data_IF_345036911519
#
_entry.id   IF_345036911519
#
_cell.length_a   1.000
_cell.length_b   1.000
_cell.length_c   1.000
_cell.angle_alpha   90.00
_cell.angle_beta   90.00
_cell.angle_gamma   90.00
#
_symmetry.space_group_name_H-M   'P 1'
#
loop_
_entity.id
_entity.type
_entity.pdbx_description
1 polymer ?
#
# COMPACT_ATOMS: atom_id res chain seq x y z
N UNK A 1 3.94 3.26 -2.15
CA UNK A 1 4.13 1.75 -2.41
C UNK A 1 4.09 0.21 -1.31
N UNK A 2 2.93 -0.18 -1.13
CA UNK A 2 2.50 -1.21 -0.79
C UNK A 2 2.83 -2.14 -1.11
N UNK A 3 2.06 -2.91 0.26
CA UNK A 3 2.52 -4.63 0.72
C UNK A 3 1.54 -4.73 1.68
N UNK A 4 2.00 -5.96 2.57
CA UNK A 4 1.16 -6.58 3.30
C UNK A 4 1.50 -5.92 4.86
N UNK A 5 0.62 -5.08 5.87
CA UNK A 5 0.80 -5.16 6.78
C UNK A 5 0.34 -6.47 7.77
N UNK A 6 1.07 -6.78 9.24
CA UNK A 6 1.03 -7.79 10.35
C UNK A 6 0.70 -7.43 11.40
N UNK A 7 0.60 -8.00 12.61
CA UNK A 7 0.83 -7.95 14.02
C UNK A 7 2.13 -8.87 14.18
N UNK A 8 2.84 -8.96 14.05
CA UNK A 8 4.10 -9.63 14.93
C UNK A 8 3.89 -10.41 16.04
N UNK A 9 3.18 -10.38 16.74
CA UNK A 9 2.96 -11.07 17.90
C UNK A 9 1.59 -11.98 17.08
N UNK A 10 0.78 -11.65 16.44
CA UNK A 10 -0.27 -12.48 16.27
C UNK A 10 0.34 -13.58 14.51
N UNK A 11 1.57 -13.23 14.25
CA UNK A 11 2.59 -13.95 13.10
C UNK A 11 3.54 -14.64 13.52
N UNK A 12 3.09 -14.55 14.98
CA UNK A 12 4.53 -15.54 15.37
C UNK A 12 6.04 -15.28 15.19
N UNK A 13 6.14 -13.85 14.53
CA UNK A 13 7.27 -13.23 13.73
C UNK A 13 7.24 -12.25 12.65
N UNK A 14 8.70 -12.23 11.92
CA UNK A 14 8.36 -11.51 10.94
C UNK A 14 8.21 -12.60 9.61
N UNK A 15 7.30 -11.48 8.68
CA UNK A 15 6.96 -11.60 7.26
C UNK A 15 8.48 -11.83 6.09
N UNK A 16 8.91 -12.43 5.41
CA UNK A 16 9.70 -11.88 4.34
C UNK A 16 9.23 -12.27 3.21
N UNK A 17 7.88 -13.05 2.93
CA UNK A 17 7.24 -13.11 1.54
C UNK A 17 5.89 -12.87 1.00
N UNK A 18 5.45 -12.18 0.11
CA UNK A 18 4.35 -12.47 0.19
C UNK A 18 3.20 -13.14 0.12
N UNK A 19 4.27 -14.68 0.05
CA UNK A 19 3.73 -15.66 -0.35
C UNK A 19 2.89 -16.13 1.44
N UNK A 20 2.78 -14.96 2.12
CA UNK A 20 2.26 -15.17 3.66
C UNK A 20 0.98 -15.00 3.40
N UNK A 21 0.27 -14.36 2.54
CA UNK A 21 -1.07 -13.40 1.93
C UNK A 21 -1.85 -14.73 2.24
N UNK A 22 -1.08 -15.86 1.76
CA UNK A 22 -1.78 -17.20 1.31
C UNK A 22 -1.42 -18.62 2.24
N UNK A 23 -0.99 -18.34 2.88
CA UNK A 23 0.07 -19.40 4.25
C UNK A 23 -1.04 -19.74 4.71
N UNK A 24 -1.18 -21.07 5.29
CA UNK A 24 -2.69 -22.17 5.53
C UNK A 24 -2.60 -21.50 7.35
N UNK A 25 -1.70 -21.13 7.73
CA UNK A 25 -1.48 -20.77 9.52
C UNK A 25 -2.22 -19.69 9.59
N UNK A 26 -2.80 -18.34 8.56
CA UNK A 26 -3.15 -17.11 8.50
C UNK A 26 -4.52 -17.60 8.36
N UNK A 27 -5.25 -18.49 7.78
CA UNK A 27 -6.52 -18.90 7.67
C UNK A 27 -7.58 -18.77 8.37
N UNK A 28 -8.38 -18.08 7.82
CA UNK A 28 -9.85 -17.02 8.52
C UNK A 28 -9.14 -16.19 9.32
N UNK A 29 -8.09 -15.33 9.14
CA UNK A 29 -7.42 -14.28 9.80
C UNK A 29 -6.89 -13.36 8.71
N UNK A 30 -6.26 -13.75 7.42
CA UNK A 30 -6.45 -12.78 5.89
C UNK A 30 -7.66 -11.56 5.60
N UNK A 31 -7.22 -10.59 5.51
CA UNK A 31 -7.97 -9.64 4.34
C UNK A 31 -7.30 -9.24 3.15
N UNK A 32 -7.73 -8.76 2.25
CA UNK A 32 -7.48 -8.45 0.84
C UNK A 32 -8.35 -7.24 0.72
N UNK A 33 -7.84 -6.04 0.08
CA UNK A 33 -8.26 -4.78 -0.64
C UNK A 33 -9.58 -5.47 -1.64
N UNK A 34 -10.64 -4.88 -1.72
CA UNK A 34 -11.69 -5.03 -2.67
C UNK A 34 -11.83 -3.79 -3.89
N UNK A 35 -10.31 -3.71 -4.02
CA UNK A 35 -10.57 -2.93 -5.51
C UNK A 35 -9.95 -3.12 -6.33
N UNK A 36 -11.42 -3.92 -7.85
CA UNK A 36 -10.59 -4.87 -8.29
C UNK A 36 -9.55 -4.69 -9.21
N UNK A 37 -9.12 -3.63 -9.11
CA UNK A 37 -7.29 -2.83 -10.15
C UNK A 37 -6.79 -2.88 -9.02
N UNK A 38 -6.52 -3.22 -7.77
CA UNK A 38 -5.39 -3.04 -6.97
C UNK A 38 -5.87 -4.11 -6.14
N UNK A 39 -6.77 -5.23 -5.55
CA UNK A 39 -6.71 -6.29 -5.10
C UNK A 39 -6.02 -7.09 -5.78
N UNK A 40 -6.20 -6.96 -7.13
CA UNK A 40 -5.85 -8.49 -7.88
C UNK A 40 -4.42 -8.41 -8.10
N UNK A 41 -3.22 -7.25 -7.87
CA UNK A 41 -2.20 -7.22 -8.23
C UNK A 41 -1.45 -7.55 -6.99
N UNK A 42 -1.97 -7.60 -5.27
CA UNK A 42 -1.57 -7.76 -4.21
C UNK A 42 -1.57 -9.10 -4.08
N UNK A 43 -2.65 -9.62 -4.84
CA UNK A 43 -3.43 -11.45 -4.96
C UNK A 43 -2.35 -11.65 -5.51
N UNK A 44 -1.65 -11.15 -6.79
CA UNK A 44 -1.12 -11.52 -7.77
C UNK A 44 0.81 -11.89 -7.29
N UNK A 45 1.02 -11.30 -6.56
CA UNK A 45 2.40 -10.70 -5.56
C UNK A 45 1.94 -12.02 -4.89
N UNK A 46 1.24 -12.32 -3.85
CA UNK A 46 1.10 -13.09 -3.14
C UNK A 46 1.49 -15.12 -3.83
N UNK A 47 0.49 -15.00 -5.17
CA UNK A 47 0.12 -16.15 -5.69
C UNK A 47 1.54 -16.58 -6.67
N UNK A 48 2.10 -15.42 -6.93
CA UNK A 48 3.36 -15.66 -7.37
C UNK A 48 4.64 -16.42 -6.80
N UNK A 49 4.41 -15.37 -5.57
CA UNK A 49 5.46 -15.69 -4.23
C UNK A 49 5.01 -17.21 -4.06
N UNK A 50 3.84 -17.89 -4.13
CA UNK A 50 3.80 -19.07 -3.75
C UNK A 50 4.04 -20.12 -4.74
N UNK A 51 4.07 -19.73 -5.67
CA UNK A 51 4.54 -20.69 -7.02
C UNK A 51 3.19 -20.64 -7.77
N UNK A 52 2.20 -20.40 -7.32
CA UNK A 52 1.09 -20.74 -8.21
C UNK A 52 1.35 -20.81 -9.85
N UNK A 53 1.24 -19.54 -10.57
CA UNK A 53 1.60 -18.91 -11.45
C UNK A 53 3.20 -17.93 -11.44
N UNK A 54 3.47 -17.83 -12.68
CA UNK A 54 4.42 -16.91 -12.93
C UNK A 54 3.68 -16.11 -13.85
N UNK A 55 3.93 -14.82 -13.61
CA UNK A 55 2.94 -13.71 -14.37
C UNK A 55 4.01 -12.98 -15.72
N UNK A 56 3.63 -12.68 -16.78
CA UNK A 56 4.45 -11.73 -17.56
C UNK A 56 4.83 -10.52 -17.40
N UNK A 57 3.60 -10.26 -16.96
CA UNK A 57 3.25 -8.59 -16.55
C UNK A 57 1.72 -8.36 -15.39
N UNK A 58 2.13 -9.05 -14.19
CA UNK A 58 1.47 -8.28 -12.96
C UNK A 58 0.76 -7.53 -13.31
N UNK A 59 0.90 -6.45 -13.60
CA UNK A 59 0.26 -4.81 -14.10
C UNK A 59 -0.52 -5.13 -15.40
N UNK A 60 -0.72 -5.85 -16.16
CA UNK A 60 -1.59 -6.20 -17.64
C UNK A 60 -1.28 -7.17 -18.05
N UNK A 61 -2.25 -8.31 -16.63
CA UNK A 61 -2.99 -9.92 -16.86
C UNK A 61 -3.48 -10.11 -18.11
N UNK A 62 -2.93 -11.63 -18.57
CA UNK A 62 -4.00 -11.76 -20.29
C UNK A 62 -5.18 -12.68 -19.29
N UNK A 63 -6.04 -13.12 -20.23
CA UNK A 63 -7.21 -13.48 -19.22
C UNK A 63 -6.85 -14.52 -18.90
N UNK A 64 -5.97 -15.78 -19.15
CA UNK A 64 -5.48 -17.20 -18.58
C UNK A 64 -4.74 -16.93 -17.83
N UNK A 65 -4.11 -16.28 -17.36
CA UNK A 65 -3.30 -15.83 -15.55
C UNK A 65 -4.62 -14.96 -14.97
N UNK A 66 -5.92 -14.27 -15.16
CA UNK A 66 -6.75 -13.62 -14.63
C UNK A 66 -7.87 -14.94 -13.93
N UNK A 67 -7.69 -15.96 -14.75
CA UNK A 67 -8.90 -17.49 -14.38
C UNK A 67 -8.39 -18.24 -13.88
N UNK A 68 -7.10 -18.73 -13.53
CA UNK A 68 -5.52 -19.07 -12.55
C UNK A 68 -5.94 -18.64 -11.61
N UNK A 69 -5.60 -17.00 -10.94
CA UNK A 69 -5.36 -16.28 -10.23
C UNK A 69 -6.93 -16.54 -9.66
N UNK A 70 -8.04 -16.26 -10.01
CA UNK A 70 -9.51 -15.59 -9.52
C UNK A 70 -9.98 -17.08 -9.25
N UNK A 71 -9.49 -18.33 -9.95
CA UNK A 71 -10.00 -19.76 -9.26
C UNK A 71 -9.33 -20.17 -7.83
N UNK A 72 -8.18 -19.73 -8.03
CA UNK A 72 -7.54 -19.90 -7.08
C UNK A 72 -7.91 -19.41 -5.84
N UNK A 73 -8.46 -17.69 -6.17
CA UNK A 73 -8.88 -16.85 -4.97
C UNK A 73 -9.82 -17.71 -4.44
N UNK A 74 -11.34 -18.02 -5.58
CA UNK A 74 -12.25 -18.52 -5.35
C UNK A 74 -12.06 -19.70 -4.30
N UNK A 75 -11.36 -20.73 -4.61
CA UNK A 75 -10.70 -21.97 -3.87
C UNK A 75 -10.29 -21.79 -2.26
N UNK A 76 -9.68 -20.45 -2.01
CA UNK A 76 -8.66 -19.48 -1.24
C UNK A 76 -9.97 -19.37 -0.36
N UNK A 77 -11.11 -18.63 -0.43
CA UNK A 77 -12.50 -18.41 0.41
C UNK A 77 -13.32 -19.72 0.74
N UNK A 78 -13.53 -19.97 -0.98
CA UNK A 78 -15.11 -21.37 0.07
C UNK A 78 -13.27 -22.16 1.04
N UNK A 79 -12.54 -22.24 0.94
CA UNK A 79 -11.48 -22.91 2.21
C UNK A 79 -11.79 -22.14 3.47
N UNK A 80 -12.42 -20.75 3.41
CA UNK A 80 -12.68 -19.70 4.78
C UNK A 80 -11.32 -19.34 4.94
N UNK A 81 -10.14 -19.17 4.07
CA UNK A 81 -9.33 -18.29 4.00
C UNK A 81 -9.07 -16.50 4.39
N UNK A 82 -9.89 -16.59 3.59
CA UNK A 82 -10.11 -14.61 4.07
C UNK A 82 -11.66 -14.55 5.00
N UNK A 83 -10.81 -13.69 6.17
CA UNK A 83 -11.76 -13.42 7.16
C UNK A 83 -12.23 -12.25 6.18
N UNK A 84 -11.83 -11.15 5.71
CA UNK A 84 -12.98 -9.52 5.07
C UNK A 84 -11.71 -9.68 4.02
N UNK A 85 -12.82 -8.54 3.48
CA UNK A 85 -12.50 -8.22 1.96
C UNK A 85 -12.56 -5.78 2.16
N UNK A 86 -11.56 -5.60 2.51
CA UNK A 86 -11.95 -3.98 2.55
C UNK A 86 -11.91 -3.06 0.84
N UNK A 87 -12.76 -1.98 1.51
CA UNK A 87 -12.43 -1.02 0.43
C UNK A 87 -12.28 0.43 0.94
N UNK A 88 -12.16 0.50 2.68
CA UNK A 88 -11.67 1.82 2.71
C UNK A 88 -10.60 1.88 3.81
N UNK A 89 -9.78 2.88 3.57
CA UNK A 89 -8.87 3.28 5.40
C UNK A 89 -9.40 2.91 6.36
N UNK A 90 -10.36 3.23 6.67
CA UNK A 90 -10.98 2.80 8.25
C UNK A 90 -11.56 1.58 8.62
N UNK A 91 -11.98 0.44 7.39
CA UNK A 91 -11.72 -0.76 7.53
C UNK A 91 -10.89 -1.59 7.36
N UNK A 92 -9.50 -1.16 7.07
CA UNK A 92 -8.12 -2.08 7.40
C UNK A 92 -7.93 -1.58 8.16
N UNK A 93 -7.64 -0.79 9.17
CA UNK A 93 -7.37 -0.22 10.35
C UNK A 93 -8.33 -0.88 11.48
N UNK A 94 -9.58 -0.95 11.12
CA UNK A 94 -10.49 -1.56 11.68
C UNK A 94 -10.20 -3.03 12.06
N UNK A 95 -10.00 -3.33 11.20
CA UNK A 95 -9.74 -5.08 11.13
C UNK A 95 -8.76 -5.91 11.80
N UNK A 96 -7.28 -5.13 11.79
CA UNK A 96 -6.19 -5.06 12.35
C UNK A 96 -6.06 -4.70 13.47
N UNK A 97 -6.89 -3.58 13.87
CA UNK A 97 -7.18 -3.35 15.85
C UNK A 97 -8.12 -4.32 16.41
N UNK A 98 -8.72 -4.82 15.59
CA UNK A 98 -10.10 -5.55 16.33
C UNK A 98 -9.46 -6.65 16.57
N UNK A 99 -8.13 -7.41 16.25
CA UNK A 99 -7.63 -8.84 16.00
C UNK A 99 -8.21 -9.84 14.90
N UNK A 100 -9.27 -9.19 14.12
CA UNK A 100 -10.06 -9.89 13.59
C UNK A 100 -9.18 -10.47 12.29
N UNK A 101 -7.94 -10.10 11.80
CA UNK A 101 -6.74 -10.49 11.04
C UNK A 101 -5.81 -10.16 11.57
N UNK A 102 -4.99 -11.07 11.09
CA UNK A 102 -2.84 -11.20 11.73
C UNK A 102 -2.33 -10.76 10.51
N UNK A 103 -3.06 -10.57 9.10
CA UNK A 103 -2.12 -10.46 8.06
C UNK A 103 -3.09 -9.55 6.99
N UNK A 104 -2.67 -8.65 6.39
CA UNK A 104 -3.53 -7.93 5.51
C UNK A 104 -3.05 -7.33 4.12
N UNK A 105 -3.24 -7.70 3.03
CA UNK A 105 -2.96 -6.30 2.18
C UNK A 105 -2.79 -4.99 2.24
N UNK A 106 -2.35 -4.05 2.63
CA UNK A 106 -2.43 -2.37 3.57
C UNK A 106 -1.76 -1.60 2.86
N UNK A 107 -2.70 -0.40 2.61
CA UNK A 107 -1.67 0.96 2.66
C UNK A 107 -1.08 0.92 3.29
N UNK A 108 0.23 2.32 3.18
CA UNK A 108 1.58 2.55 4.10
C UNK A 108 0.70 3.67 5.42
N UNK A 109 -0.30 4.40 5.20
CA UNK A 109 -0.68 4.86 6.74
C UNK A 109 -1.39 4.04 7.84
N UNK A 110 -1.90 2.99 7.10
CA UNK A 110 -3.44 2.55 7.99
C UNK A 110 -2.16 1.82 9.11
N UNK A 111 -0.95 1.62 8.74
CA UNK A 111 0.31 0.82 10.02
C UNK A 111 0.15 1.53 11.20
N UNK A 112 0.48 3.12 10.50
CA UNK A 112 1.11 4.06 11.82
C UNK A 112 -0.40 4.29 12.33
N UNK A 113 -1.46 4.25 11.60
CA UNK A 113 -2.96 4.71 12.67
C UNK A 113 -3.46 3.24 13.28
N UNK A 114 -3.02 2.02 13.25
CA UNK A 114 -2.96 1.13 13.85
C UNK A 114 -1.92 0.63 15.38
N UNK A 115 -0.81 1.27 14.63
CA UNK A 115 0.57 1.98 15.97
C UNK A 115 -0.72 2.86 17.06
N UNK A 116 -0.68 3.88 16.27
CA UNK A 116 -1.36 5.11 17.53
C UNK A 116 -2.44 4.28 17.85
N UNK A 117 -3.12 3.06 18.06
CA UNK A 117 -4.50 2.60 18.85
C UNK A 117 -3.80 1.65 19.44
N UNK A 118 -2.54 1.82 19.40
CA UNK A 118 -1.55 0.63 20.83
C UNK A 118 -1.38 -0.82 20.09
N UNK A 119 -1.85 -0.93 19.01
CA UNK A 119 -1.98 -1.86 18.36
C UNK A 119 -0.33 -2.36 17.43
N UNK A 120 0.57 -3.48 17.77
CA UNK A 120 1.62 -3.57 16.94
C UNK A 120 1.28 -4.06 15.73
N UNK A 121 1.80 -3.37 14.81
CA UNK A 121 1.49 -3.37 13.07
C UNK A 121 2.88 -3.04 12.55
N UNK A 122 3.65 -4.04 11.82
CA UNK A 122 4.52 -3.27 10.37
C UNK A 122 4.20 -3.48 9.08
N UNK A 123 4.80 -2.59 8.59
CA UNK A 123 4.64 -2.52 7.13
C UNK A 123 5.86 -3.79 6.71
N UNK A 124 5.50 -4.75 5.77
CA UNK A 124 6.52 -6.00 5.80
C UNK A 124 7.34 -5.26 4.26
N UNK A 125 8.54 -5.41 4.93
CA UNK A 125 9.70 -5.27 3.21
C UNK A 125 10.00 -6.56 2.80
N UNK A 126 9.05 -7.24 1.99
CA UNK A 126 8.79 -8.32 1.58
C UNK A 126 9.75 -8.64 0.34
N UNK A 127 10.56 -9.73 -0.06
CA UNK A 127 11.84 -10.01 -0.62
C UNK A 127 11.12 -10.17 -1.95
N UNK A 128 9.59 -9.97 -2.49
CA UNK A 128 9.66 -9.67 -3.94
C UNK A 128 9.15 -8.43 -4.21
N UNK A 129 9.35 -7.37 -3.32
CA UNK A 129 9.17 -6.13 -3.63
C UNK A 129 7.73 -5.54 -3.37
N UNK A 130 7.42 -4.24 -3.30
CA UNK A 130 6.07 -3.40 -3.21
C UNK A 130 5.57 -3.34 -4.77
N UNK A 131 4.27 -3.28 -4.38
CA UNK A 131 2.87 -2.81 -5.28
C UNK A 131 3.16 -0.92 -5.57
N UNK A 132 3.67 -0.42 -6.75
CA UNK A 132 3.85 0.53 -6.54
C UNK A 132 2.54 1.52 -7.11
N UNK A 133 2.40 2.84 -6.75
CA UNK A 133 1.06 3.46 -7.38
C UNK A 133 1.53 5.19 -7.27
N UNK A 134 1.35 5.66 -8.49
CA UNK A 134 1.37 7.06 -8.28
C UNK A 134 0.00 7.87 -8.51
N UNK A 135 -0.15 8.95 -8.06
CA UNK A 135 -1.37 9.51 -8.10
C UNK A 135 -0.73 10.62 -8.72
N UNK A 136 -1.84 11.92 -9.48
CA UNK A 136 -1.26 12.97 -10.45
C UNK A 136 -2.88 13.69 -10.55
N UNK A 137 -2.15 14.76 -10.79
CA UNK A 137 -3.30 15.63 -11.18
C UNK A 137 -3.41 16.17 -12.57
N UNK A 138 -4.57 16.54 -13.02
CA UNK A 138 -4.79 16.38 -14.74
C UNK A 138 -5.52 17.68 -14.81
N UNK A 139 -5.38 18.16 -15.73
CA UNK A 139 -5.84 19.53 -16.03
C UNK A 139 -6.89 18.81 -16.81
N UNK A 140 -8.73 19.16 -17.27
CA UNK A 140 -9.81 18.84 -18.34
C UNK A 140 -8.97 19.75 -19.57
N UNK A 141 -9.26 19.52 -20.92
CA UNK A 141 -8.66 19.71 -22.01
C UNK A 141 -10.10 20.82 -22.39
N UNK A 142 -11.35 20.78 -21.52
CA UNK A 142 -12.33 22.01 -21.30
C UNK A 142 -11.99 23.03 -20.67
N UNK A 143 -11.34 23.18 -19.89
CA UNK A 143 -10.90 23.90 -19.14
C UNK A 143 -10.27 24.94 -19.46
N UNK A 144 -10.69 26.69 -19.45
CA UNK A 144 -10.12 27.45 -20.40
C UNK A 144 -10.33 29.22 -19.59
N UNK A 145 -9.67 30.11 -19.95
CA UNK A 145 -9.37 31.45 -19.37
C UNK A 145 -9.27 31.27 -17.97
N UNK A 146 -9.37 32.07 -16.68
CA UNK A 146 -9.34 32.20 -15.37
C UNK A 146 -9.29 30.77 -14.82
N UNK A 147 -10.03 29.70 -15.11
CA UNK A 147 -10.47 28.66 -14.60
C UNK A 147 -9.16 27.97 -14.61
N UNK A 148 -8.93 27.88 -15.90
CA UNK A 148 -6.95 27.18 -16.11
C UNK A 148 -5.56 27.78 -15.52
N UNK A 149 -5.72 29.31 -15.55
CA UNK A 149 -4.81 30.09 -14.64
C UNK A 149 -5.07 29.26 -13.08
N UNK A 150 -6.15 29.19 -12.43
CA UNK A 150 -6.30 28.71 -11.17
C UNK A 150 -6.06 27.43 -10.95
N UNK A 151 -6.20 26.29 -11.94
CA UNK A 151 -5.75 25.13 -12.17
C UNK A 151 -4.38 24.77 -12.18
N UNK A 152 -3.80 26.09 -12.85
CA UNK A 152 -2.11 25.77 -12.88
C UNK A 152 -1.91 26.92 -11.47
N UNK A 153 -2.40 27.81 -10.78
CA UNK A 153 -2.02 27.73 -9.32
C UNK A 153 -1.92 26.81 -8.08
N UNK A 154 -2.86 26.08 -8.74
CA UNK A 154 -3.29 24.75 -7.78
C UNK A 154 -1.83 24.00 -7.38
N UNK A 155 -1.88 23.17 -9.45
CA UNK A 155 -0.94 22.45 -9.04
C UNK A 155 0.35 23.08 -8.67
N UNK A 156 0.72 24.59 -9.36
CA UNK A 156 2.23 25.11 -8.36
C UNK A 156 2.24 24.76 -6.97
N UNK A 157 0.97 25.25 -6.28
CA UNK A 157 0.90 24.97 -5.05
C UNK A 157 1.48 23.51 -4.59
N UNK A 158 0.61 22.70 -4.94
CA UNK A 158 1.24 21.28 -4.98
C UNK A 158 2.44 20.82 -5.08
N UNK A 159 3.33 21.55 -6.25
CA UNK A 159 4.55 21.44 -6.85
C UNK A 159 5.78 21.76 -5.95
N UNK A 160 4.91 23.21 -5.09
CA UNK A 160 6.00 24.09 -4.42
C UNK A 160 6.99 23.48 -3.34
N UNK A 161 6.53 22.45 -2.73
CA UNK A 161 7.15 21.41 -2.06
C UNK A 161 6.24 20.94 -0.10
N UNK A 162 5.87 23.01 -0.17
CA UNK A 162 4.18 22.61 0.79
C UNK A 162 4.03 21.55 1.48
N UNK A 163 3.05 20.86 0.32
CA UNK A 163 1.81 20.14 0.29
C UNK A 163 2.88 18.65 0.32
N UNK A 164 4.01 18.01 -0.56
CA UNK A 164 4.42 17.11 -0.28
C UNK A 164 5.17 17.04 1.00
N UNK A 165 5.42 17.99 1.89
CA UNK A 165 6.20 17.59 2.91
C UNK A 165 5.09 17.67 4.40
N UNK A 166 3.76 17.71 4.05
CA UNK A 166 2.84 17.27 4.79
C UNK A 166 2.58 16.20 4.74
N UNK A 167 2.01 15.78 3.41
CA UNK A 167 1.97 14.37 3.36
C UNK A 167 3.24 13.33 3.32
N UNK A 168 4.27 13.80 3.59
CA UNK A 168 5.43 12.99 4.21
C UNK A 168 5.60 12.75 5.12
N UNK A 169 5.13 13.64 6.31
CA UNK A 169 4.78 13.08 7.89
C UNK A 169 3.86 12.11 7.96
N UNK A 170 3.36 11.37 6.53
CA UNK A 170 2.32 10.38 6.79
C UNK A 170 2.87 9.37 6.27
N UNK A 171 4.24 9.24 5.81
CA UNK A 171 5.04 8.33 5.05
C UNK A 171 4.41 8.30 3.50
N UNK A 172 3.70 9.15 2.67
CA UNK A 172 3.96 9.17 1.69
C UNK A 172 4.54 10.11 1.02
N UNK A 173 5.06 10.18 -0.63
CA UNK A 173 5.76 10.94 -1.20
C UNK A 173 5.15 11.82 -2.25
N UNK A 174 6.00 12.74 -2.54
CA UNK A 174 5.21 13.59 -3.74
C UNK A 174 6.79 13.55 -4.55
N UNK A 175 6.68 13.37 -6.00
CA UNK A 175 7.76 13.72 -6.80
C UNK A 175 8.85 14.41 -6.78
N UNK A 176 8.96 15.85 -6.94
CA UNK A 176 9.66 17.34 -6.51
C UNK A 176 10.23 17.32 -5.44
N UNK A 177 10.89 16.01 -4.93
CA UNK A 177 11.71 16.01 -3.25
C UNK A 177 12.83 16.81 -3.40
N UNK A 178 13.17 17.23 -3.95
CA UNK A 178 14.07 19.05 -3.75
C UNK A 178 13.37 19.78 -3.22
N UNK A 179 11.81 19.98 -3.90
CA UNK A 179 11.04 21.33 -3.06
C UNK A 179 10.58 20.64 -1.71
N UNK A 180 9.80 19.50 -1.63
CA UNK A 180 9.75 18.86 -0.27
C UNK A 180 11.10 18.92 0.81
N UNK A 181 12.11 19.05 0.85
CA UNK A 181 13.15 18.71 1.33
C UNK A 181 13.48 20.32 2.05
N UNK A 182 13.02 21.43 1.28
CA UNK A 182 13.06 22.85 1.80
C UNK A 182 11.35 22.76 2.73
N UNK A 183 10.84 22.03 3.37
CA UNK A 183 9.64 22.36 4.12
C UNK A 183 9.49 21.09 5.60
N UNK A 184 10.52 20.29 5.19
CA UNK A 184 11.21 19.16 6.34
C UNK A 184 12.52 19.98 7.06
N UNK A 185 11.71 19.42 8.10
CA UNK A 185 13.43 19.26 9.24
C UNK A 185 14.73 18.73 8.90
N UNK A 186 15.95 18.69 9.23
CA UNK A 186 17.24 17.65 8.82
C UNK A 186 16.44 16.57 9.64
N UNK A 187 15.71 16.46 10.53
CA UNK A 187 15.58 14.83 11.24
C UNK A 187 14.41 14.52 10.55
N UNK A 188 13.17 15.07 10.10
CA UNK A 188 12.19 14.54 9.00
C UNK A 188 12.98 14.13 8.13
N UNK A 189 13.40 15.08 7.58
CA UNK A 189 14.10 14.20 5.97
C UNK A 189 14.82 13.18 6.00
N UNK A 190 16.01 13.04 7.26
CA UNK A 190 16.83 11.59 7.40
C UNK A 190 15.76 10.68 7.86
N UNK A 191 15.10 10.76 8.76
CA UNK A 191 13.70 9.61 9.06
C UNK A 191 12.94 9.16 7.65
N UNK A 192 12.17 10.23 7.20
CA UNK A 192 11.23 9.95 6.12
C UNK A 192 11.59 9.38 4.93
N UNK A 193 12.98 10.30 4.48
CA UNK A 193 13.91 9.97 2.50
C UNK A 193 14.87 9.15 3.11
N UNK A 194 15.58 9.21 3.84
CA UNK A 194 16.92 8.62 3.64
C UNK A 194 17.09 7.60 4.78
N UNK A 195 15.85 6.79 5.71
CA UNK A 195 15.65 5.83 6.16
C UNK A 195 16.63 5.65 7.67
N UNK A 196 16.94 6.96 7.96
CA UNK A 196 17.74 6.71 9.56
C UNK A 196 17.10 6.78 10.74
N UNK A 197 17.19 5.56 11.64
CA UNK A 197 16.70 6.19 12.96
C UNK A 197 16.23 7.45 13.32
N UNK A 198 15.06 7.72 13.86
CA UNK A 198 14.45 9.04 14.20
C UNK A 198 15.01 9.47 15.27
N UNK A 199 16.29 10.84 14.79
CA UNK A 199 16.87 11.48 16.34
C UNK A 199 16.26 11.93 17.34
N UNK A 200 14.68 12.10 17.07
CA UNK A 200 13.81 12.62 18.17
C UNK A 200 12.28 12.39 17.89
N UNK A 201 11.48 12.34 19.12
CA UNK A 201 10.12 11.69 18.49
C UNK A 201 9.58 12.71 17.44
N UNK A 202 9.14 12.08 16.60
CA UNK A 202 8.60 12.88 15.29
C UNK A 202 6.87 12.87 15.65
N UNK A 203 6.39 14.51 14.91
CA UNK A 203 5.09 14.50 14.65
C UNK A 203 4.48 14.11 13.23
N UNK A 204 3.06 13.57 13.03
CA UNK A 204 2.35 14.17 12.32
C UNK A 204 1.93 15.80 11.93
N UNK A 205 1.38 15.45 10.26
CA UNK A 205 1.11 17.23 10.42
C UNK A 205 0.14 17.62 11.07
N UNK A 206 -0.45 17.32 12.10
CA UNK A 206 -1.54 17.81 13.20
C UNK A 206 -1.09 18.23 14.36
N UNK A 207 0.31 17.50 14.31
CA UNK A 207 1.04 17.74 15.73
C UNK A 207 0.99 16.76 16.77
N UNK A 208 -0.09 15.85 16.52
CA UNK A 208 0.31 14.31 17.38
C UNK A 208 2.01 13.80 17.14
N UNK A 209 1.95 12.97 18.28
CA UNK A 209 3.20 11.88 18.35
C UNK A 209 3.19 10.99 17.15
N UNK A 210 4.39 10.71 16.25
CA UNK A 210 3.62 9.77 15.34
C UNK A 210 5.47 8.43 15.48
N UNK A 211 5.97 9.16 15.36
CA UNK A 211 7.23 8.15 15.43
C UNK A 211 8.11 8.30 16.66
N UNK A 212 8.38 7.54 17.02
CA UNK A 212 9.07 7.53 18.51
C UNK A 212 10.53 7.84 18.23
N UNK A 213 11.47 8.75 18.91
CA UNK A 213 12.36 8.61 19.18
C UNK A 213 13.49 7.01 19.24
N UNK A 214 14.47 7.20 17.90
CA UNK A 214 15.49 5.73 17.58
C UNK A 214 14.11 4.79 16.51
N UNK A 215 13.44 4.88 16.37
CA UNK A 215 12.89 3.84 15.30
C UNK A 215 13.15 3.75 14.32
N UNK A 216 13.49 2.86 13.52
CA UNK A 216 14.09 2.82 11.99
C UNK A 216 12.83 2.67 11.06
N UNK A 217 12.66 3.63 9.84
CA UNK A 217 11.55 3.49 8.68
C UNK A 217 11.75 1.99 8.38
N UNK A 218 10.48 1.63 8.15
CA UNK A 218 10.41 0.11 7.44
C UNK A 218 10.72 0.24 5.99
N UNK A 219 11.47 -0.57 5.37
CA UNK A 219 11.60 -0.86 3.86
C UNK A 219 12.90 0.14 3.46
N UNK A 220 13.80 0.82 4.73
CA UNK A 220 15.04 1.91 4.84
C UNK A 220 14.24 3.13 4.14
N UNK A 221 15.05 3.44 3.18
CA UNK A 221 15.09 4.78 2.42
C UNK A 221 14.43 4.87 1.59
N UNK A 222 13.55 6.27 1.47
CA UNK A 222 12.69 6.11 -0.06
C UNK A 222 13.61 5.68 -1.13
N UNK A 223 14.38 5.91 -1.73
CA UNK A 223 15.19 5.26 -2.73
C UNK A 223 15.84 3.83 -2.84
N UNK A 224 15.70 2.91 -1.60
CA UNK A 224 15.32 1.25 -1.14
C UNK A 224 14.00 1.13 -1.45
N UNK A 225 12.98 1.84 -1.35
CA UNK A 225 11.71 1.44 -1.32
C UNK A 225 11.11 1.51 -3.05
N UNK A 226 11.54 2.78 -3.15
CA UNK A 226 11.64 2.93 -5.03
C UNK A 226 12.13 2.08 -6.37
N UNK A 227 13.03 1.50 -5.45
CA UNK A 227 14.24 0.41 -6.06
C UNK A 227 13.60 -0.88 -6.27
N UNK A 228 12.83 -1.30 -5.17
CA UNK A 228 12.06 -2.54 -5.20
C UNK A 228 10.12 -2.92 -5.18
N UNK A 229 10.00 -1.72 -6.40
CA UNK A 229 8.54 -1.56 -6.98
C UNK A 229 8.30 -2.87 -7.54
N UNK A 230 7.48 -3.92 -7.58
CA UNK A 230 7.79 -5.11 -8.63
C UNK A 230 6.46 -5.50 -9.58
N UNK A 231 5.19 -4.14 -8.96
CA UNK A 231 4.54 -4.26 -10.26
C UNK A 231 4.03 -2.35 -9.86
N UNK A 232 3.09 -1.95 -11.11
CA UNK A 232 2.87 -0.67 -10.97
C UNK A 232 1.14 -0.43 -10.61
N UNK A 233 0.54 -0.12 -10.07
CA UNK A 233 -0.94 0.10 -10.43
C UNK A 233 -1.38 0.51 -11.77
N UNK A 234 -1.96 -0.14 -12.20
CA UNK A 234 -2.21 -0.09 -13.96
C UNK A 234 -3.86 -1.03 -14.34
N UNK A 235 -4.02 0.15 -15.33
CA UNK A 235 -5.62 -0.67 -15.91
C UNK A 235 -5.03 -1.50 -16.81
N UNK A 236 -5.38 -2.71 -16.43
CA UNK A 236 -5.44 -3.77 -17.39
C UNK A 236 -6.46 -3.45 -18.87
N UNK A 237 -5.56 -4.43 -20.35
CA UNK A 237 -6.38 -4.21 -20.95
C UNK A 237 -7.68 -5.16 -21.23
N UNK A 238 -7.57 -6.12 -20.16
CA UNK A 238 -8.63 -6.82 -19.85
C UNK A 238 -9.07 -6.20 -18.75
N UNK A 239 -9.45 -5.22 -18.26
CA UNK A 239 -10.27 -4.62 -17.08
C UNK A 239 -12.10 -5.21 -16.82
N UNK A 240 -12.53 -4.79 -18.27
CA UNK A 240 -13.95 -5.42 -17.80
C UNK A 240 -13.59 -6.81 -17.72
N UNK A 241 -12.92 -7.79 -18.25
CA UNK A 241 -13.32 -9.24 -17.84
C UNK A 241 -12.31 -9.42 -16.50
N UNK A 242 -11.78 -8.84 -15.69
CA UNK A 242 -11.05 -9.06 -14.83
C UNK A 242 -12.47 -8.49 -13.69
N UNK A 243 -12.61 -7.33 -14.02
CA UNK A 243 -13.94 -6.88 -12.50
C UNK A 243 -15.16 -7.88 -12.74
N UNK A 244 -15.61 -8.63 -13.73
CA UNK A 244 -16.44 -10.02 -13.73
C UNK A 244 -15.91 -10.79 -13.07
N UNK A 245 -14.77 -11.32 -13.02
CA UNK A 245 -13.78 -12.60 -12.43
C UNK A 245 -14.10 -12.13 -11.09
N UNK A 246 -13.55 -10.66 -10.65
CA UNK A 246 -13.43 -10.33 -9.25
C UNK A 246 -14.94 -10.36 -8.87
N UNK A 247 -15.71 -9.60 -9.06
CA UNK A 247 -17.11 -9.76 -8.81
C UNK A 247 -17.53 -11.52 -8.65
N UNK A 248 -17.71 -12.21 -9.82
CA UNK A 248 -17.45 -14.00 -9.43
C UNK A 248 -16.74 -14.06 -8.06
N UNK A 249 -15.02 -14.08 -7.50
CA UNK A 249 -14.67 -14.52 -6.40
C UNK A 249 -15.31 -13.41 -5.08
N UNK A 250 -15.74 -12.42 -5.04
CA UNK A 250 -16.29 -11.69 -4.11
C UNK A 250 -17.76 -12.68 -3.82
N UNK A 251 -18.53 -12.89 -4.56
CA UNK A 251 -19.97 -13.88 -4.50
C UNK A 251 -19.74 -15.16 -4.22
N UNK A 252 -18.82 -15.70 -4.78
CA UNK A 252 -18.02 -17.66 -4.46
C UNK A 252 -18.42 -18.30 -2.42
#
# INVERSE_FOLDING_TARGET
ADTLGYNPEETGGKLESWASLFDDKFRGRVALLNVPQIGVMDAAMGAEASGLINFKDKGDMTRQEIDVLIDFLIQKKQDGHFRAFWETFGQSVNLMVSGEVAVESMWSPAVTAIRSEGVPCIYADLKEGYRGWHGGLSISNKVSGKRLDQAYEYINWWLDGWAGAFVARQGYYMSETGNVKKHLSPEEWDYWYMGKPAAKELMDPFGNPLVPKGEVRDGGSYWDRFKKIAVWNSLMKENDYLVKRWTEFLTA
#
